data_IF_705221888379
#
_entry.id   IF_705221888379
#
_cell.length_a   1.000
_cell.length_b   1.000
_cell.length_c   1.000
_cell.angle_alpha   90.00
_cell.angle_beta   90.00
_cell.angle_gamma   90.00
#
_symmetry.space_group_name_H-M   'P 1'
#
loop_
_entity.id
_entity.type
_entity.pdbx_description
1 polymer ?
#
# COMPACT_ATOMS: atom_id res chain seq x y z
N UNK A 1 -60.63 -37.81 -43.37
CA UNK A 1 -60.68 -36.13 -43.51
C UNK A 1 -60.47 -36.14 -41.95
N UNK A 2 -58.96 -35.79 -41.28
CA UNK A 2 -58.46 -35.30 -40.06
C UNK A 2 -57.18 -34.30 -40.19
N UNK A 3 -57.52 -32.93 -40.17
CA UNK A 3 -56.45 -32.06 -40.32
C UNK A 3 -55.66 -32.22 -39.41
N UNK A 4 -54.52 -32.96 -39.37
CA UNK A 4 -52.65 -32.63 -38.09
C UNK A 4 -52.78 -30.98 -38.16
N UNK A 5 -52.58 -30.03 -36.63
CA UNK A 5 -52.41 -28.64 -37.03
C UNK A 5 -50.55 -28.70 -36.87
N UNK A 6 -50.04 -28.39 -37.81
CA UNK A 6 -48.60 -27.87 -38.22
C UNK A 6 -48.30 -26.75 -36.45
N UNK A 7 -47.45 -27.25 -36.00
CA UNK A 7 -47.01 -26.86 -34.69
C UNK A 7 -46.25 -25.65 -35.55
N UNK A 8 -46.43 -23.95 -34.97
CA UNK A 8 -45.71 -23.04 -35.85
C UNK A 8 -44.86 -23.21 -35.24
N UNK A 9 -43.38 -22.47 -35.73
CA UNK A 9 -42.07 -22.66 -35.83
C UNK A 9 -41.71 -21.69 -35.28
N UNK A 10 -41.64 -21.76 -33.58
CA UNK A 10 -41.72 -20.98 -32.45
C UNK A 10 -40.19 -21.54 -31.85
N UNK A 11 -39.84 -22.72 -31.70
CA UNK A 11 -38.80 -23.06 -31.54
C UNK A 11 -37.49 -22.44 -31.89
N UNK A 12 -37.20 -22.27 -33.37
CA UNK A 12 -36.52 -21.41 -33.81
C UNK A 12 -36.18 -20.39 -33.33
N UNK A 13 -37.30 -19.51 -33.41
CA UNK A 13 -37.25 -18.24 -32.80
C UNK A 13 -36.86 -17.97 -31.59
N UNK A 14 -37.05 -18.67 -30.38
CA UNK A 14 -36.47 -19.12 -29.16
C UNK A 14 -35.54 -19.23 -29.12
N UNK A 15 -34.45 -19.86 -29.63
CA UNK A 15 -33.11 -20.09 -29.58
C UNK A 15 -32.34 -18.74 -30.29
N UNK A 16 -32.75 -18.12 -30.55
CA UNK A 16 -32.34 -16.92 -31.41
C UNK A 16 -32.27 -16.31 -30.53
N UNK A 17 -33.24 -16.08 -30.10
CA UNK A 17 -33.89 -14.83 -28.73
C UNK A 17 -32.65 -15.08 -27.39
N UNK A 18 -32.38 -16.12 -27.13
CA UNK A 18 -31.15 -16.70 -26.07
C UNK A 18 -29.92 -16.44 -26.79
N UNK A 19 -29.20 -16.61 -27.87
CA UNK A 19 -28.02 -16.39 -27.76
C UNK A 19 -27.57 -14.66 -28.12
N UNK A 20 -28.71 -13.72 -28.33
CA UNK A 20 -28.28 -12.35 -28.61
C UNK A 20 -28.01 -11.68 -27.13
N UNK A 21 -28.31 -12.55 -26.12
CA UNK A 21 -28.37 -11.80 -24.60
C UNK A 21 -26.86 -12.26 -24.05
N UNK A 22 -25.49 -12.27 -24.95
CA UNK A 22 -24.47 -12.80 -24.64
C UNK A 22 -23.61 -11.94 -24.56
N UNK A 23 -23.51 -10.10 -24.73
CA UNK A 23 -22.33 -9.48 -24.78
C UNK A 23 -22.08 -8.91 -23.09
N UNK A 24 -21.75 -9.33 -22.45
CA UNK A 24 -22.14 -9.06 -21.05
C UNK A 24 -20.69 -10.18 -19.85
N UNK A 25 -20.22 -11.15 -20.13
CA UNK A 25 -19.34 -11.59 -19.25
C UNK A 25 -18.15 -11.83 -19.74
N UNK A 26 -17.46 -10.86 -18.34
CA UNK A 26 -15.93 -10.19 -18.58
C UNK A 26 -15.60 -8.79 -19.07
N UNK A 27 -15.90 -7.54 -19.60
CA UNK A 27 -15.11 -6.54 -19.02
C UNK A 27 -14.20 -6.87 -17.85
N UNK A 28 -13.22 -7.43 -17.43
CA UNK A 28 -12.27 -7.59 -16.70
C UNK A 28 -12.24 -5.98 -16.17
N UNK A 29 -13.04 -4.93 -15.15
CA UNK A 29 -12.31 -4.19 -14.82
C UNK A 29 -10.98 -4.03 -14.28
N UNK A 30 -9.71 -3.94 -14.72
CA UNK A 30 -8.71 -3.66 -14.49
C UNK A 30 -8.74 -2.55 -13.48
N UNK A 31 -8.62 -2.92 -12.18
CA UNK A 31 -8.96 -1.65 -11.15
C UNK A 31 -7.22 -1.36 -10.91
N UNK A 32 -6.92 -0.38 -11.50
CA UNK A 32 -5.62 0.23 -11.81
C UNK A 32 -5.35 0.57 -10.29
N UNK A 33 -4.38 -0.52 -9.40
CA UNK A 33 -4.25 0.00 -8.03
C UNK A 33 -3.00 0.86 -8.58
N UNK A 34 -3.99 2.32 -8.12
CA UNK A 34 -3.15 3.84 -7.87
C UNK A 34 -1.88 3.50 -7.84
N UNK A 35 -0.86 4.16 -8.20
CA UNK A 35 0.05 4.27 -7.58
C UNK A 35 0.11 4.70 -6.19
N UNK A 36 1.07 3.65 -5.21
CA UNK A 36 1.42 3.12 -4.22
C UNK A 36 2.37 3.98 -3.56
N UNK A 37 2.84 4.61 -3.14
CA UNK A 37 4.22 5.07 -2.51
C UNK A 37 4.57 4.38 -1.27
N UNK A 38 5.51 3.32 -1.33
CA UNK A 38 6.24 2.44 -0.21
C UNK A 38 7.04 3.39 0.05
N UNK A 39 7.39 2.89 1.58
CA UNK A 39 8.33 3.61 2.51
C UNK A 39 9.02 4.90 2.38
N UNK A 40 8.12 6.21 1.96
CA UNK A 40 8.49 7.69 1.97
C UNK A 40 8.85 7.61 3.12
N UNK A 41 10.05 8.03 3.55
CA UNK A 41 10.58 9.04 5.11
C UNK A 41 10.87 10.18 4.58
N UNK A 42 10.71 11.10 5.52
CA UNK A 42 11.36 12.73 5.55
C UNK A 42 12.38 12.79 6.56
N UNK A 43 13.35 13.49 6.38
CA UNK A 43 13.94 14.28 7.83
C UNK A 43 13.93 15.86 7.78
N UNK A 44 13.71 16.12 8.40
CA UNK A 44 13.76 17.38 8.43
C UNK A 44 14.71 17.98 9.93
N UNK A 45 15.48 19.21 9.27
CA UNK A 45 16.86 19.79 10.06
C UNK A 45 16.69 20.78 9.84
N UNK A 46 16.97 21.03 11.25
CA UNK A 46 17.05 22.86 11.90
C UNK A 46 18.19 23.21 12.33
N UNK A 47 19.34 24.35 12.11
CA UNK A 47 20.53 24.76 12.86
C UNK A 47 19.62 25.78 13.09
N UNK A 48 20.23 26.12 14.52
CA UNK A 48 20.45 27.00 15.37
C UNK A 48 21.09 27.66 16.21
N UNK A 49 21.88 28.60 16.06
CA UNK A 49 23.16 28.62 16.38
C UNK A 49 24.34 27.35 16.66
N UNK A 50 24.60 26.89 17.82
CA UNK A 50 25.03 25.15 18.30
C UNK A 50 24.15 24.27 18.47
N UNK A 51 22.75 24.82 17.99
CA UNK A 51 22.01 23.39 18.29
C UNK A 51 21.59 23.10 16.42
N UNK A 52 21.51 21.49 16.64
CA UNK A 52 20.60 20.64 15.48
C UNK A 52 19.15 20.47 15.79
N UNK A 53 18.18 20.29 15.25
CA UNK A 53 16.84 19.77 15.73
C UNK A 53 16.62 18.90 14.45
N UNK A 54 16.25 17.67 14.78
CA UNK A 54 15.90 16.89 14.21
C UNK A 54 14.87 16.24 13.86
N UNK A 55 13.88 16.04 13.17
CA UNK A 55 12.71 15.25 12.99
C UNK A 55 12.67 14.36 12.11
N UNK A 56 12.66 13.27 12.32
CA UNK A 56 12.02 12.14 11.20
C UNK A 56 11.14 11.23 11.51
N UNK A 57 10.58 11.42 10.32
CA UNK A 57 8.83 10.82 10.03
C UNK A 57 9.17 9.69 8.38
N UNK A 58 8.75 8.15 9.15
CA UNK A 58 8.76 7.22 8.70
C UNK A 58 7.74 5.94 8.69
N UNK A 59 7.41 5.12 7.96
CA UNK A 59 6.50 4.38 8.53
C UNK A 59 7.03 3.47 9.20
N UNK A 60 6.64 2.71 10.01
CA UNK A 60 6.49 1.80 10.98
C UNK A 60 7.22 0.63 10.66
N UNK A 61 6.82 0.34 9.44
CA UNK A 61 7.32 -0.90 8.78
C UNK A 61 8.99 -1.02 8.41
N UNK A 62 9.42 0.72 8.43
CA UNK A 62 10.61 0.70 7.74
C UNK A 62 11.30 0.47 8.54
N UNK A 63 11.28 1.05 9.91
CA UNK A 63 11.96 0.95 11.26
C UNK A 63 11.90 -0.02 12.57
N UNK A 64 10.37 -0.37 12.78
CA UNK A 64 9.99 -1.81 13.36
C UNK A 64 9.91 -3.07 13.06
N UNK A 65 9.31 -2.91 11.72
CA UNK A 65 8.76 -3.93 11.01
C UNK A 65 7.80 -4.23 10.60
N UNK A 66 7.08 -3.32 11.00
CA UNK A 66 5.18 -3.67 11.35
C UNK A 66 4.46 -2.23 11.49
N UNK A 67 3.12 -2.34 10.79
CA UNK A 67 2.39 -0.64 11.03
C UNK A 67 1.40 -0.63 12.39
N UNK A 68 1.43 -2.09 12.99
CA UNK A 68 0.49 -1.93 13.96
C UNK A 68 1.16 -1.67 15.93
N UNK A 69 0.18 -1.71 16.60
CA UNK A 69 0.68 -1.57 17.78
C UNK A 69 1.65 -3.05 18.10
N UNK A 70 2.83 -2.67 19.19
CA UNK A 70 3.47 -4.18 19.42
C UNK A 70 2.42 -4.96 20.79
N UNK A 71 2.22 -5.97 20.29
CA UNK A 71 1.50 -6.91 20.88
C UNK A 71 2.49 -7.76 21.59
N UNK A 72 3.56 -8.86 21.22
CA UNK A 72 4.35 -9.63 21.32
C UNK A 72 5.65 -8.94 22.01
N UNK A 73 6.61 -10.06 22.83
CA UNK A 73 7.88 -9.65 22.98
C UNK A 73 8.54 -9.35 22.27
N UNK A 74 8.83 -10.09 21.12
CA UNK A 74 9.83 -9.86 19.92
C UNK A 74 9.49 -8.14 19.63
N UNK A 75 7.97 -8.17 19.39
CA UNK A 75 7.62 -6.99 18.57
C UNK A 75 8.08 -5.61 19.31
N UNK A 76 7.73 -5.72 21.22
CA UNK A 76 8.61 -4.73 21.96
C UNK A 76 9.85 -4.92 21.77
N UNK A 77 11.11 -5.86 21.78
CA UNK A 77 11.96 -5.64 21.62
C UNK A 77 12.32 -5.24 20.15
N UNK A 78 11.84 -5.32 19.08
CA UNK A 78 12.17 -4.21 17.76
C UNK A 78 11.79 -3.06 18.12
N UNK A 79 10.82 -2.33 18.68
CA UNK A 79 10.59 -1.18 18.85
C UNK A 79 11.12 -0.24 20.00
N UNK A 80 12.31 -1.36 20.89
CA UNK A 80 13.05 -0.89 21.87
C UNK A 80 14.22 -0.65 20.84
N UNK A 81 14.99 -1.69 20.54
CA UNK A 81 15.77 -1.67 19.47
C UNK A 81 15.84 -0.66 18.51
N UNK A 82 14.88 -0.44 17.74
CA UNK A 82 14.61 0.71 17.06
C UNK A 82 15.04 2.15 18.10
N UNK A 83 13.95 2.47 18.35
CA UNK A 83 14.54 3.35 19.38
C UNK A 83 15.86 3.56 20.01
N UNK A 84 16.87 2.75 20.84
CA UNK A 84 18.26 2.91 20.47
C UNK A 84 18.96 3.29 19.72
N UNK A 85 19.02 2.54 18.63
CA UNK A 85 19.71 2.80 17.25
C UNK A 85 19.43 4.23 17.17
N UNK A 86 18.13 4.98 16.84
CA UNK A 86 17.65 6.30 15.99
C UNK A 86 18.26 7.36 17.66
N UNK A 87 18.29 6.84 19.16
CA UNK A 87 18.82 7.76 19.90
C UNK A 87 20.48 7.72 20.08
N UNK A 88 20.78 6.55 19.17
CA UNK A 88 22.73 6.95 19.06
C UNK A 88 23.01 7.92 18.28
N UNK A 89 22.32 9.11 18.15
CA UNK A 89 22.73 9.91 16.87
C UNK A 89 24.41 9.69 16.42
N UNK A 90 24.97 9.78 17.23
CA UNK A 90 26.77 9.69 16.95
C UNK A 90 27.13 8.88 15.92
N UNK A 91 26.28 7.63 15.98
CA UNK A 91 26.62 6.32 15.31
C UNK A 91 25.99 6.60 13.55
N UNK A 92 25.22 7.20 13.88
CA UNK A 92 24.64 7.61 11.93
C UNK A 92 24.30 8.98 11.61
N UNK A 93 24.91 9.93 12.21
CA UNK A 93 24.83 11.46 11.70
C UNK A 93 26.07 12.06 12.60
N UNK A 94 27.10 12.54 11.19
CA UNK A 94 28.60 12.80 11.69
C UNK A 94 28.23 14.17 11.05
N UNK A 95 29.01 15.77 11.51
CA UNK A 95 28.93 16.87 11.13
C UNK A 95 30.22 16.93 10.89
N UNK A 96 31.03 16.82 9.39
CA UNK A 96 31.97 17.27 8.47
C UNK A 96 32.03 18.62 8.74
N UNK A 97 32.74 19.63 9.62
CA UNK A 97 32.91 21.05 9.21
C UNK A 97 32.47 21.65 10.26
N UNK A 98 32.83 21.99 11.37
CA UNK A 98 32.96 22.82 12.69
C UNK A 98 33.56 22.98 13.39
N UNK A 99 34.94 24.40 13.69
CA UNK A 99 35.86 24.08 14.78
C UNK A 99 35.14 24.24 15.98
N UNK A 100 35.82 23.55 16.92
CA UNK A 100 35.35 23.34 18.30
C UNK A 100 35.37 24.82 18.70
N UNK A 101 33.82 24.78 19.56
CA UNK A 101 33.47 25.86 20.95
C UNK A 101 33.85 25.43 21.85
N UNK A 102 34.57 26.30 22.53
CA UNK A 102 34.38 25.53 23.90
C UNK A 102 33.37 25.90 25.03
#
# INVERSE_FOLDING_TARGET
MKKNPTQPSYLLTKLVLAMAMLPGLAAAQSENHGAHVHGLAELMVVAEDNTLELEFTSPAMSIAGFEHPASTPEQKANVKKAKEKLNAVSTWLTLEGGGSVR
#
